data_IF_579070821514
#
_entry.id   IF_579070821514
#
_cell.length_a   1.000
_cell.length_b   1.000
_cell.length_c   1.000
_cell.angle_alpha   90.00
_cell.angle_beta   90.00
_cell.angle_gamma   90.00
#
_symmetry.space_group_name_H-M   'P 1'
#
loop_
_entity.id
_entity.type
_entity.pdbx_description
1 polymer ?
#
# COMPACT_ATOMS: atom_id res chain seq x y z
N UNK A 1 -25.49 2.97 15.98
CA UNK A 1 -25.28 1.53 16.76
C UNK A 1 -25.42 1.59 18.17
N UNK A 2 -25.56 0.06 18.63
CA UNK A 2 -25.97 -0.19 20.07
C UNK A 2 -24.45 -0.71 20.36
N UNK A 3 -23.55 -0.60 21.68
CA UNK A 3 -22.45 -1.09 22.30
C UNK A 3 -22.91 -2.50 23.32
N UNK A 4 -22.64 -3.60 23.03
CA UNK A 4 -22.86 -4.41 24.03
C UNK A 4 -21.35 -4.81 24.80
N UNK A 5 -21.62 -5.55 25.84
CA UNK A 5 -20.25 -6.11 26.28
C UNK A 5 -20.60 -6.83 27.43
N UNK A 6 -21.36 -8.47 27.50
CA UNK A 6 -21.74 -9.21 28.29
C UNK A 6 -20.82 -10.57 29.07
N UNK A 7 -19.29 -10.02 28.83
CA UNK A 7 -18.30 -11.09 29.06
C UNK A 7 -17.74 -10.20 30.18
N UNK A 8 -17.85 -10.58 31.38
CA UNK A 8 -18.12 -10.31 32.79
C UNK A 8 -16.69 -11.38 33.21
N UNK A 9 -15.56 -11.52 33.38
CA UNK A 9 -14.53 -12.42 33.67
C UNK A 9 -14.93 -13.27 35.30
N UNK A 10 -15.04 -12.11 36.17
CA UNK A 10 -15.38 -12.41 37.96
C UNK A 10 -16.63 -12.58 37.75
N UNK A 11 -17.64 -12.58 37.31
CA UNK A 11 -18.89 -12.64 37.25
C UNK A 11 -19.71 -12.74 36.12
N UNK A 12 -19.65 -13.94 35.73
CA UNK A 12 -20.99 -14.31 34.59
C UNK A 12 -22.23 -13.78 34.26
N UNK A 13 -21.85 -13.22 33.28
CA UNK A 13 -23.68 -12.85 33.01
C UNK A 13 -24.23 -13.44 32.12
N UNK A 14 -25.45 -14.20 32.57
CA UNK A 14 -25.81 -15.46 32.07
C UNK A 14 -27.07 -15.07 30.97
N UNK A 15 -27.62 -14.28 30.67
CA UNK A 15 -28.86 -13.17 30.33
C UNK A 15 -28.64 -12.45 29.07
N UNK A 16 -27.51 -13.22 28.13
CA UNK A 16 -27.41 -12.25 27.26
C UNK A 16 -28.16 -12.35 25.91
N UNK A 17 -28.96 -13.53 25.94
CA UNK A 17 -30.11 -13.54 24.68
C UNK A 17 -31.19 -13.03 25.21
N UNK A 18 -31.55 -12.82 26.30
CA UNK A 18 -33.21 -12.04 26.89
C UNK A 18 -32.66 -10.51 26.85
N UNK A 19 -31.29 -10.06 26.64
CA UNK A 19 -30.95 -8.86 26.74
C UNK A 19 -31.07 -8.67 25.51
N UNK A 20 -30.46 -9.52 24.56
CA UNK A 20 -30.38 -8.85 22.86
C UNK A 20 -31.62 -9.36 22.27
N UNK A 21 -32.57 -9.97 22.52
CA UNK A 21 -34.16 -9.46 22.41
C UNK A 21 -34.60 -8.30 22.26
N UNK A 22 -34.27 -7.67 23.55
CA UNK A 22 -34.87 -6.61 23.77
C UNK A 22 -34.87 -5.29 23.09
N UNK A 23 -33.70 -5.50 21.85
CA UNK A 23 -33.18 -4.56 20.99
C UNK A 23 -33.58 -4.51 19.95
N UNK A 24 -34.24 -3.60 19.47
CA UNK A 24 -34.86 -3.49 17.69
C UNK A 24 -33.82 -3.31 16.84
N UNK A 25 -33.44 -4.43 16.61
CA UNK A 25 -32.66 -4.92 15.29
C UNK A 25 -32.98 -4.30 13.75
N UNK A 26 -34.22 -3.85 14.10
CA UNK A 26 -34.52 -3.51 12.58
C UNK A 26 -33.74 -1.91 12.25
N UNK A 27 -34.13 -1.18 13.65
CA UNK A 27 -33.25 -0.03 13.59
C UNK A 27 -31.80 0.38 14.36
N UNK A 28 -31.44 -0.43 14.95
CA UNK A 28 -29.99 -0.63 15.49
C UNK A 28 -29.09 -1.67 15.57
N UNK A 29 -27.89 -1.57 14.56
CA UNK A 29 -26.61 -2.88 14.43
C UNK A 29 -25.91 -2.79 15.83
N UNK A 30 -25.97 -3.18 15.84
CA UNK A 30 -25.08 -4.31 17.36
C UNK A 30 -23.68 -4.63 17.52
N UNK A 31 -22.85 -4.00 18.40
CA UNK A 31 -21.27 -4.39 18.34
C UNK A 31 -21.20 -4.76 19.71
N UNK A 32 -20.68 -5.51 19.79
CA UNK A 32 -19.88 -6.43 20.69
C UNK A 32 -18.95 -6.00 20.99
N UNK A 33 -18.40 -5.56 21.77
CA UNK A 33 -17.08 -4.64 22.50
C UNK A 33 -16.22 -6.08 23.13
N UNK A 34 -16.71 -7.35 23.15
CA UNK A 34 -15.67 -7.92 24.06
C UNK A 34 -15.21 -8.76 22.63
N UNK A 35 -15.55 -8.72 21.38
CA UNK A 35 -14.78 -8.73 20.12
C UNK A 35 -14.09 -7.83 19.18
N UNK A 36 -13.83 -6.34 20.06
CA UNK A 36 -13.04 -5.21 19.65
C UNK A 36 -11.82 -5.11 20.27
N UNK A 37 -10.62 -5.22 19.27
CA UNK A 37 -9.14 -4.75 20.31
C UNK A 37 -8.80 -3.30 19.65
N UNK A 38 -8.95 -2.86 21.20
CA UNK A 38 -7.96 -1.52 20.73
C UNK A 38 -6.62 -1.35 21.72
N UNK A 39 -5.76 -0.87 20.96
CA UNK A 39 -4.18 -0.01 21.45
C UNK A 39 -4.19 -0.11 22.91
N UNK A 40 -5.12 1.07 23.10
CA UNK A 40 -5.36 1.22 24.64
C UNK A 40 -7.07 1.65 24.65
N UNK A 41 -7.07 1.24 26.18
CA UNK A 41 -8.54 0.64 26.49
C UNK A 41 -9.38 2.12 26.48
N UNK A 42 -9.16 3.06 26.69
CA UNK A 42 -9.88 4.27 26.37
C UNK A 42 -10.09 4.82 24.83
N UNK A 43 -9.39 3.96 24.32
CA UNK A 43 -9.45 4.54 22.37
C UNK A 43 -10.98 4.14 22.16
N UNK A 44 -11.36 2.98 22.97
CA UNK A 44 -12.89 2.56 22.94
C UNK A 44 -13.97 3.58 22.56
N UNK A 45 -13.78 4.66 23.63
CA UNK A 45 -14.55 6.22 23.29
C UNK A 45 -14.77 6.55 21.96
N UNK A 46 -13.76 6.65 21.42
CA UNK A 46 -14.70 7.01 19.94
C UNK A 46 -15.58 5.95 19.39
N UNK A 47 -15.80 4.56 19.98
CA UNK A 47 -16.98 3.70 19.49
C UNK A 47 -18.47 4.33 19.88
N UNK A 48 -18.06 5.22 21.64
CA UNK A 48 -19.08 5.84 22.40
C UNK A 48 -19.69 6.72 22.19
N UNK A 49 -18.76 7.53 21.09
CA UNK A 49 -19.08 9.01 20.75
C UNK A 49 -19.85 9.09 19.49
N UNK A 50 -20.34 7.87 18.87
CA UNK A 50 -21.33 7.30 17.57
C UNK A 50 -22.45 6.26 17.71
N UNK A 51 -22.36 5.65 19.01
CA UNK A 51 -23.04 4.66 19.92
C UNK A 51 -24.51 5.59 20.46
N UNK A 52 -26.08 4.77 19.92
CA UNK A 52 -26.98 5.34 20.40
C UNK A 52 -27.12 5.40 21.88
N UNK A 53 -26.42 4.05 22.35
CA UNK A 53 -26.08 3.98 23.75
C UNK A 53 -25.20 2.65 23.77
N UNK A 54 -24.78 2.28 25.41
CA UNK A 54 -24.12 1.05 25.35
C UNK A 54 -24.64 0.30 26.33
N UNK A 55 -24.17 -0.96 26.52
CA UNK A 55 -25.42 -2.03 27.21
C UNK A 55 -24.56 -3.23 27.71
N UNK A 56 -23.95 -3.06 29.18
CA UNK A 56 -22.77 -3.67 29.60
C UNK A 56 -22.67 -4.15 30.44
N UNK A 57 -22.46 -4.97 31.20
CA UNK A 57 -21.94 -5.51 32.31
C UNK A 57 -20.60 -5.99 33.13
N UNK A 58 -19.71 -5.24 32.03
CA UNK A 58 -18.75 -5.56 32.23
C UNK A 58 -17.76 -4.11 32.74
N UNK A 59 -16.66 -4.26 33.96
CA UNK A 59 -16.51 -3.34 34.91
C UNK A 59 -15.64 -2.04 33.57
N UNK A 60 -14.58 -2.63 32.79
CA UNK A 60 -13.91 -1.66 31.68
C UNK A 60 -15.20 -0.66 31.17
N UNK A 61 -15.86 -1.32 30.75
CA UNK A 61 -17.06 -1.05 29.65
C UNK A 61 -17.77 0.09 30.84
N UNK A 62 -17.97 -0.42 31.44
CA UNK A 62 -18.79 0.89 32.37
C UNK A 62 -18.05 2.02 33.18
N UNK A 63 -16.79 1.87 33.09
CA UNK A 63 -15.82 3.12 33.04
C UNK A 63 -15.78 3.82 32.56
N UNK A 64 -15.76 3.25 31.12
CA UNK A 64 -15.84 3.93 29.62
C UNK A 64 -17.35 4.81 29.38
N UNK A 65 -18.24 4.45 29.93
CA UNK A 65 -19.86 4.75 29.87
C UNK A 65 -19.58 5.76 30.86
N UNK A 66 -19.12 5.82 32.15
CA UNK A 66 -19.37 6.98 33.07
C UNK A 66 -18.42 8.09 32.19
N UNK A 67 -17.27 7.53 31.35
CA UNK A 67 -16.70 8.76 31.10
C UNK A 67 -16.75 9.17 29.71
N UNK A 68 -18.19 8.85 29.31
CA UNK A 68 -18.78 9.53 28.18
C UNK A 68 -19.82 10.08 27.97
N UNK A 69 -20.44 10.64 27.27
CA UNK A 69 -21.78 11.31 27.31
C UNK A 69 -23.02 10.49 26.60
N UNK A 70 -22.28 9.31 25.91
CA UNK A 70 -23.13 7.87 25.61
C UNK A 70 -24.28 7.52 26.51
N UNK A 71 -25.93 7.46 26.73
CA UNK A 71 -26.46 6.67 27.44
C UNK A 71 -26.56 5.36 27.73
N UNK A 72 -26.57 4.52 28.70
CA UNK A 72 -26.53 3.72 29.28
C UNK A 72 -26.74 2.49 29.96
N UNK A 73 -26.82 1.64 29.67
CA UNK A 73 -27.72 0.23 30.73
C UNK A 73 -26.62 -0.45 31.45
N UNK A 74 -26.67 -0.55 32.51
CA UNK A 74 -25.73 -1.06 33.45
C UNK A 74 -26.38 -2.37 33.98
N UNK A 75 -25.66 -3.81 33.88
CA UNK A 75 -26.03 -4.77 34.74
C UNK A 75 -24.92 -4.81 35.89
N UNK A 76 -25.14 -4.69 36.73
CA UNK A 76 -24.71 -5.06 38.10
C UNK A 76 -24.66 -6.29 39.23
N UNK A 77 -24.03 -6.97 39.61
CA UNK A 77 -23.93 -8.51 40.16
C UNK A 77 -24.89 -7.79 41.99
N UNK A 78 -25.77 -8.68 42.13
CA UNK A 78 -26.18 -9.09 43.22
C UNK A 78 -26.36 -8.63 44.76
N UNK A 79 -24.48 -8.45 44.67
CA UNK A 79 -23.80 -8.59 46.20
C UNK A 79 -23.18 -7.30 46.28
N UNK A 80 -22.33 -7.14 47.69
CA UNK A 80 -21.77 -5.80 48.04
C UNK A 80 -20.93 -5.18 47.32
N UNK A 81 -19.78 -6.41 46.54
CA UNK A 81 -18.71 -5.71 45.45
C UNK A 81 -19.45 -5.48 43.82
N UNK A 82 -20.27 -4.01 43.94
CA UNK A 82 -20.51 -3.87 42.26
C UNK A 82 -20.04 -2.71 41.98
N UNK A 83 -19.46 -2.23 40.62
CA UNK A 83 -19.63 -1.19 40.08
C UNK A 83 -20.87 -0.72 40.38
N UNK A 84 -20.38 0.72 40.59
CA UNK A 84 -22.06 1.80 40.68
C UNK A 84 -21.97 2.92 39.38
N UNK A 85 -22.79 2.15 38.96
CA UNK A 85 -22.89 3.09 37.81
C UNK A 85 -23.32 4.70 37.93
N UNK A 86 -22.74 5.74 37.21
CA UNK A 86 -22.68 6.97 37.17
C UNK A 86 -23.08 7.49 36.24
N UNK A 87 -23.40 9.19 36.34
CA UNK A 87 -23.28 9.81 35.38
C UNK A 87 -24.99 9.30 34.36
N UNK A 88 -24.50 9.22 33.15
CA UNK A 88 -25.46 9.03 31.71
C UNK A 88 -25.93 7.14 32.01
N UNK A 89 -25.88 6.76 32.81
CA UNK A 89 -26.75 5.55 33.50
C UNK A 89 -28.17 5.64 33.39
N UNK A 90 -29.32 5.14 32.28
CA UNK A 90 -30.52 5.32 32.36
C UNK A 90 -31.17 4.43 32.71
N UNK A 91 -30.31 3.07 33.05
CA UNK A 91 -30.94 1.59 33.72
C UNK A 91 -29.72 1.42 34.24
N UNK A 92 -29.99 0.95 35.54
CA UNK A 92 -29.54 -0.12 36.35
C UNK A 92 -29.92 -1.22 36.87
N UNK A 93 -29.67 -2.49 36.39
CA UNK A 93 -30.41 -3.44 36.31
C UNK A 93 -29.20 -4.53 37.67
N UNK A 94 -30.04 -5.37 38.48
CA UNK A 94 -29.30 -6.41 39.30
C UNK A 94 -29.29 -7.11 38.63
N UNK A 95 -28.49 -8.42 38.30
CA UNK A 95 -28.41 -9.85 37.47
C UNK A 95 -30.05 -10.88 37.75
N UNK A 96 -30.16 -10.57 38.82
CA UNK A 96 -31.22 -11.36 39.60
C UNK A 96 -32.54 -10.65 39.51
N UNK A 97 -32.90 -9.48 38.72
CA UNK A 97 -34.07 -8.99 38.13
C UNK A 97 -34.22 -8.77 36.31
N UNK A 98 -33.24 -9.26 36.03
CA UNK A 98 -33.23 -9.35 34.59
C UNK A 98 -34.25 -10.48 33.90
N UNK A 99 -34.84 -11.22 34.20
CA UNK A 99 -35.84 -12.11 34.14
C UNK A 99 -36.83 -11.50 34.35
N UNK A 100 -37.13 -10.91 34.98
CA UNK A 100 -38.76 -10.27 35.41
C UNK A 100 -38.47 -8.81 35.02
N UNK A 101 -37.45 -8.11 34.46
CA UNK A 101 -37.94 -6.51 34.47
C UNK A 101 -36.82 -6.34 32.26
N UNK A 102 -37.00 -7.13 31.92
CA UNK A 102 -36.15 -7.41 30.59
C UNK A 102 -36.53 -6.34 29.70
N UNK A 103 -38.14 -6.33 30.08
CA UNK A 103 -38.93 -5.54 29.00
C UNK A 103 -38.64 -3.72 29.40
N UNK A 104 -38.13 -3.43 30.34
CA UNK A 104 -37.59 -2.26 30.97
C UNK A 104 -36.59 -1.58 29.93
N UNK A 105 -35.42 -2.48 29.54
CA UNK A 105 -34.12 -2.93 28.32
C UNK A 105 -35.10 -2.07 27.25
N UNK A 106 -35.85 -2.57 26.79
CA UNK A 106 -36.38 -2.36 25.53
C UNK A 106 -37.35 -1.22 25.40
N UNK A 107 -38.05 -0.26 26.58
CA UNK A 107 -38.17 0.64 26.93
C UNK A 107 -37.48 1.87 26.68
N UNK A 108 -36.18 2.02 28.14
CA UNK A 108 -35.15 2.68 27.54
C UNK A 108 -34.60 2.77 26.45
N UNK A 109 -34.10 1.24 25.57
CA UNK A 109 -33.21 1.45 24.31
C UNK A 109 -34.24 2.16 23.06
N UNK A 110 -35.58 1.83 23.19
CA UNK A 110 -36.56 2.85 22.04
C UNK A 110 -36.27 4.48 22.14
N UNK A 111 -36.05 4.93 23.22
CA UNK A 111 -35.74 6.81 23.68
C UNK A 111 -34.69 6.71 23.11
N UNK A 112 -33.78 5.97 23.09
CA UNK A 112 -32.56 6.64 21.95
C UNK A 112 -32.35 6.58 20.72
N UNK A 113 -32.08 8.04 20.26
CA UNK A 113 -32.33 8.17 18.97
C UNK A 113 -31.29 7.85 18.08
N UNK A 114 -31.19 8.04 16.88
CA UNK A 114 -29.88 8.13 15.59
C UNK A 114 -29.12 9.39 16.14
N UNK A 115 -28.24 9.28 16.55
CA UNK A 115 -27.35 10.13 16.24
C UNK A 115 -26.89 10.34 14.71
N UNK A 116 -26.71 11.36 14.26
CA UNK A 116 -26.15 11.70 12.77
C UNK A 116 -24.77 11.01 13.14
N UNK A 117 -24.63 10.76 11.84
CA UNK A 117 -22.91 9.92 11.65
C UNK A 117 -22.03 11.08 11.76
N UNK A 118 -21.87 11.49 12.83
CA UNK A 118 -20.61 12.26 12.91
C UNK A 118 -19.24 11.44 12.14
N UNK A 119 -18.26 12.29 11.52
CA UNK A 119 -17.27 11.68 10.82
C UNK A 119 -16.57 11.30 11.93
N UNK A 120 -15.95 9.87 12.31
CA UNK A 120 -15.07 8.96 13.33
C UNK A 120 -14.08 10.22 12.61
N UNK A 121 -13.30 10.48 13.62
CA UNK A 121 -12.02 10.51 13.31
C UNK A 121 -11.03 9.76 13.95
N UNK A 122 -10.43 8.84 13.48
CA UNK A 122 -9.78 7.78 14.13
C UNK A 122 -8.50 7.93 14.02
N UNK A 123 -7.44 8.84 15.34
CA UNK A 123 -6.71 9.70 15.24
C UNK A 123 -5.62 8.14 15.04
N UNK A 124 -4.83 8.05 13.94
CA UNK A 124 -3.91 7.05 14.45
C UNK A 124 -2.71 8.04 14.80
N UNK A 125 -2.18 7.93 15.89
CA UNK A 125 -1.05 8.35 16.23
C UNK A 125 0.16 8.60 15.28
N UNK A 126 0.22 7.63 14.65
CA UNK A 126 1.22 7.46 13.78
C UNK A 126 0.88 7.63 12.36
N UNK A 127 -0.46 8.26 12.18
CA UNK A 127 -0.65 9.10 10.63
C UNK A 127 0.55 9.49 9.98
N UNK A 128 1.29 9.68 9.60
CA UNK A 128 2.37 10.24 9.02
C UNK A 128 1.84 11.69 8.40
N UNK A 129 2.61 12.91 8.17
CA UNK A 129 2.25 14.13 7.48
C UNK A 129 1.98 13.41 6.20
N UNK A 130 1.47 14.53 5.52
CA UNK A 130 1.92 14.72 4.01
C UNK A 130 3.14 14.26 3.15
N UNK A 131 3.51 13.82 2.33
CA UNK A 131 4.96 12.98 1.65
C UNK A 131 6.09 14.21 2.02
N UNK A 132 5.42 15.63 1.29
CA UNK A 132 5.82 17.17 1.21
C UNK A 132 6.47 17.58 2.34
N UNK A 133 6.33 16.99 3.72
CA UNK A 133 6.48 17.45 5.46
C UNK A 133 6.69 15.96 6.33
N UNK A 134 7.40 15.07 5.17
CA UNK A 134 8.09 14.23 6.05
C UNK A 134 9.70 14.20 5.69
N UNK A 135 10.01 14.87 4.91
CA UNK A 135 11.55 14.71 4.56
C UNK A 135 12.08 16.62 4.86
N UNK A 136 12.77 17.03 4.88
CA UNK A 136 14.11 18.33 4.51
C UNK A 136 14.19 18.52 3.00
N UNK A 137 13.96 17.33 2.53
CA UNK A 137 14.69 17.58 0.89
C UNK A 137 13.96 18.20 -0.23
N UNK A 138 13.69 18.76 -1.32
CA UNK A 138 12.44 18.50 -1.89
C UNK A 138 12.04 17.94 -2.55
N UNK A 139 10.69 17.77 -2.33
CA UNK A 139 9.32 16.65 -2.45
C UNK A 139 8.26 17.43 -3.24
N UNK A 140 8.17 17.57 -3.90
CA UNK A 140 6.79 17.84 -4.92
C UNK A 140 6.21 16.72 -5.90
N UNK A 141 4.66 17.50 -5.89
CA UNK A 141 3.62 16.71 -6.72
C UNK A 141 3.86 17.29 -7.96
N UNK A 142 3.92 15.96 -9.54
CA UNK A 142 4.04 16.58 -10.60
C UNK A 142 2.95 17.04 -10.82
N UNK A 143 2.66 18.12 -11.63
CA UNK A 143 0.98 19.16 -12.12
C UNK A 143 1.44 18.65 -13.77
N UNK A 144 0.20 17.77 -13.94
CA UNK A 144 -0.65 17.12 -15.17
C UNK A 144 -1.28 17.93 -16.17
N UNK A 145 -1.58 19.18 -15.63
CA UNK A 145 -2.73 20.26 -16.23
C UNK A 145 -1.64 20.69 -17.07
N UNK A 146 -0.59 21.22 -17.08
CA UNK A 146 0.20 22.08 -17.84
C UNK A 146 0.88 20.97 -19.10
N UNK A 147 0.51 19.42 -18.89
CA UNK A 147 0.55 18.84 -19.91
C UNK A 147 -0.33 19.09 -21.24
N UNK A 148 0.56 18.64 -22.71
CA UNK A 148 -0.70 18.59 -24.08
C UNK A 148 -1.66 17.58 -24.05
N UNK A 149 -1.73 16.57 -22.81
CA UNK A 149 -2.88 16.06 -22.61
C UNK A 149 -3.68 15.95 -21.36
N UNK A 150 -4.86 16.79 -22.15
CA UNK A 150 -5.12 17.44 -20.76
C UNK A 150 -6.09 16.58 -19.72
N UNK A 151 -6.24 16.73 -18.27
CA UNK A 151 -6.68 15.86 -17.26
C UNK A 151 -8.48 16.01 -17.53
N UNK A 152 -8.96 14.86 -18.02
CA UNK A 152 -10.14 14.81 -18.37
C UNK A 152 -10.74 14.33 -16.89
N UNK A 153 -12.43 14.01 -16.27
CA UNK A 153 -12.67 13.82 -14.97
C UNK A 153 -12.84 12.53 -15.16
N UNK A 154 -12.61 11.80 -14.29
CA UNK A 154 -11.99 10.34 -14.14
C UNK A 154 -10.67 9.78 -14.88
N UNK A 155 -9.74 10.42 -15.14
CA UNK A 155 -8.50 10.15 -15.24
C UNK A 155 -8.02 10.84 -14.24
N UNK A 156 -7.16 9.76 -13.88
CA UNK A 156 -5.64 9.47 -12.89
C UNK A 156 -4.23 9.29 -13.11
N UNK A 157 -3.47 9.79 -12.77
CA UNK A 157 -2.09 9.82 -13.73
C UNK A 157 -1.08 9.24 -12.20
N UNK A 158 -0.49 8.18 -12.10
CA UNK A 158 0.30 7.68 -11.09
C UNK A 158 1.40 6.49 -11.17
N UNK A 159 1.81 6.66 -10.19
CA UNK A 159 3.05 5.03 -10.46
C UNK A 159 4.18 5.21 -11.78
N UNK A 160 4.59 6.61 -11.76
CA UNK A 160 5.59 6.97 -13.25
C UNK A 160 7.04 6.46 -12.79
N UNK A 161 7.68 5.70 -13.97
CA UNK A 161 8.84 5.38 -14.00
C UNK A 161 9.32 6.53 -14.69
N UNK A 162 10.62 6.99 -14.59
CA UNK A 162 11.68 8.13 -14.99
C UNK A 162 12.70 7.38 -15.83
N UNK A 163 12.89 8.15 -16.86
CA UNK A 163 14.07 7.46 -18.14
C UNK A 163 14.52 9.20 -18.90
N UNK A 164 16.03 9.25 -17.97
CA UNK A 164 16.92 9.97 -18.74
C UNK A 164 16.93 9.82 -20.96
N UNK A 165 16.97 10.67 -21.41
CA UNK A 165 17.21 10.14 -22.75
C UNK A 165 17.33 11.00 -23.78
N UNK A 166 18.07 11.10 -24.83
CA UNK A 166 18.99 11.88 -25.73
C UNK A 166 18.56 13.30 -25.72
N UNK A 167 17.41 13.06 -26.06
CA UNK A 167 16.35 14.46 -26.50
C UNK A 167 16.09 15.09 -24.99
N UNK A 168 16.04 14.46 -23.59
CA UNK A 168 15.52 15.12 -22.52
C UNK A 168 14.85 14.34 -21.36
N UNK A 169 14.49 14.61 -20.60
CA UNK A 169 13.83 13.35 -19.70
C UNK A 169 12.67 13.25 -19.89
N UNK A 170 11.89 12.11 -19.30
CA UNK A 170 10.82 11.57 -19.58
C UNK A 170 10.19 10.85 -18.49
N UNK A 171 8.77 11.38 -18.05
CA UNK A 171 7.85 10.14 -17.13
C UNK A 171 7.00 9.40 -18.16
N UNK A 172 7.28 8.28 -17.39
CA UNK A 172 6.58 7.12 -18.17
C UNK A 172 5.13 6.04 -17.21
N UNK A 173 4.03 6.90 -17.19
CA UNK A 173 3.18 7.32 -16.25
C UNK A 173 2.00 5.95 -16.30
N UNK A 174 1.29 5.40 -15.55
CA UNK A 174 0.08 4.80 -16.12
C UNK A 174 -1.01 5.65 -15.75
N UNK A 175 -1.96 5.68 -16.53
CA UNK A 175 -2.89 6.63 -16.44
C UNK A 175 -4.31 5.21 -16.45
N UNK A 176 -4.91 5.97 -15.99
CA UNK A 176 -6.93 5.05 -14.94
C UNK A 176 -7.30 5.97 -15.84
N UNK A 177 -8.27 5.49 -16.48
CA UNK A 177 -9.48 5.96 -17.20
C UNK A 177 -10.74 5.09 -16.65
N UNK A 178 -11.42 5.92 -15.64
CA UNK A 178 -12.61 5.39 -15.25
C UNK A 178 -13.87 5.35 -16.23
N UNK A 179 -14.33 4.31 -16.05
CA UNK A 179 -15.59 3.90 -16.90
C UNK A 179 -16.39 3.21 -16.34
N UNK A 180 -18.21 3.81 -16.39
CA UNK A 180 -19.26 3.80 -15.35
C UNK A 180 -19.54 2.17 -15.49
N UNK A 181 -19.42 1.11 -16.50
CA UNK A 181 -19.88 -0.19 -16.65
C UNK A 181 -18.89 -0.35 -15.91
N UNK A 182 -17.43 -0.92 -15.71
CA UNK A 182 -16.35 -1.51 -14.91
C UNK A 182 -16.22 -0.87 -13.57
N UNK A 183 -15.84 -2.08 -12.62
CA UNK A 183 -15.82 -1.87 -10.91
C UNK A 183 -14.45 -0.78 -11.14
N UNK A 184 -13.40 -0.70 -11.97
CA UNK A 184 -12.02 -0.48 -11.79
C UNK A 184 -12.01 0.20 -13.12
N UNK A 185 -10.56 1.16 -13.22
CA UNK A 185 -10.00 1.85 -14.12
C UNK A 185 -9.36 0.91 -15.24
N UNK A 186 -9.72 1.20 -16.60
CA UNK A 186 -8.65 0.89 -17.97
C UNK A 186 -7.54 1.42 -17.51
N UNK A 187 -6.24 1.11 -17.51
CA UNK A 187 -5.12 1.51 -17.38
C UNK A 187 -4.30 0.93 -18.95
N UNK A 188 -3.64 1.89 -19.05
CA UNK A 188 -2.49 2.41 -20.59
C UNK A 188 -1.26 3.23 -19.40
N UNK A 189 -0.64 2.88 -20.37
CA UNK A 189 0.71 3.72 -20.44
C UNK A 189 1.00 5.07 -21.22
N UNK A 190 1.14 6.07 -20.56
CA UNK A 190 1.53 7.25 -21.50
C UNK A 190 3.17 7.92 -21.14
N UNK A 191 4.15 8.74 -22.18
CA UNK A 191 5.03 8.82 -21.79
C UNK A 191 4.45 10.51 -21.89
N UNK A 192 5.38 11.14 -20.75
CA UNK A 192 5.36 12.63 -20.65
C UNK A 192 6.82 13.69 -20.38
N UNK A 193 7.13 14.30 -22.22
CA UNK A 193 8.96 14.75 -21.87
C UNK A 193 8.40 16.19 -20.47
N UNK A 194 9.68 15.92 -20.11
CA UNK A 194 9.57 17.17 -18.85
C UNK A 194 9.97 18.21 -19.40
N UNK A 195 9.99 19.33 -18.71
CA UNK A 195 10.39 20.74 -18.85
C UNK A 195 10.85 20.89 -17.34
N UNK A 196 12.22 20.54 -16.80
CA UNK A 196 11.96 21.02 -15.40
C UNK A 196 11.32 19.76 -14.74
N UNK A 197 10.68 20.05 -13.88
CA UNK A 197 9.63 19.22 -12.82
C UNK A 197 8.12 18.96 -13.91
N UNK A 198 8.09 19.74 -14.62
CA UNK A 198 6.67 20.34 -15.71
C UNK A 198 6.73 19.28 -16.70
N UNK A 199 5.63 17.68 -16.39
CA UNK A 199 5.05 17.12 -17.74
C UNK A 199 4.40 18.05 -19.04
N UNK A 200 5.00 17.96 -19.81
CA UNK A 200 4.82 19.03 -20.88
C UNK A 200 4.04 18.17 -22.38
N UNK A 201 4.66 17.78 -22.78
CA UNK A 201 4.68 16.63 -24.25
C UNK A 201 4.24 15.22 -23.94
N UNK A 202 2.87 14.76 -24.01
CA UNK A 202 2.12 13.48 -23.68
C UNK A 202 1.98 12.61 -25.11
N UNK A 203 2.68 10.97 -24.86
CA UNK A 203 2.80 10.45 -26.28
C UNK A 203 1.94 8.79 -25.49
N UNK A 204 0.90 8.36 -25.93
CA UNK A 204 0.27 7.40 -25.50
C UNK A 204 1.51 6.17 -25.80
N UNK A 205 1.77 5.18 -25.00
CA UNK A 205 2.41 4.46 -25.92
C UNK A 205 1.51 3.28 -25.95
N UNK A 206 1.18 2.91 -27.12
CA UNK A 206 0.16 2.00 -27.43
C UNK A 206 0.91 0.57 -27.49
N UNK A 207 0.85 -0.26 -26.35
CA UNK A 207 1.39 -1.46 -26.29
C UNK A 207 0.37 -2.39 -27.37
N UNK A 208 0.98 -3.32 -27.77
CA UNK A 208 0.24 -4.43 -28.62
C UNK A 208 -0.34 -5.29 -27.58
N UNK A 209 -1.94 -5.60 -27.92
CA UNK A 209 -2.23 -6.41 -26.84
C UNK A 209 -2.89 -7.88 -27.57
N UNK A 210 -2.73 -8.96 -27.10
CA UNK A 210 -2.98 -10.01 -27.40
C UNK A 210 -4.09 -10.12 -26.70
N UNK A 211 -4.96 -9.82 -25.90
CA UNK A 211 -6.46 -10.10 -25.52
C UNK A 211 -7.06 -9.15 -25.15
N UNK A 212 -8.55 -9.61 -25.87
CA UNK A 212 -9.74 -8.07 -25.23
C UNK A 212 -9.40 -7.83 -23.79
N UNK A 213 -9.39 -6.41 -23.24
CA UNK A 213 -9.41 -6.23 -21.66
C UNK A 213 -7.89 -6.42 -21.00
N UNK A 214 -6.92 -6.32 -22.19
CA UNK A 214 -5.72 -6.17 -21.38
C UNK A 214 -5.44 -4.88 -21.29
N UNK A 215 -5.16 -4.37 -19.81
CA UNK A 215 -4.37 -2.87 -19.56
C UNK A 215 -3.53 -3.17 -18.45
N UNK A 216 -2.38 -1.81 -18.76
CA UNK A 216 -1.20 -2.27 -18.13
C UNK A 216 -0.69 -0.98 -17.17
N UNK A 217 -0.08 -1.86 -16.18
CA UNK A 217 0.50 -1.11 -14.78
C UNK A 217 1.77 -1.12 -14.63
N UNK A 218 1.98 0.23 -14.23
CA UNK A 218 3.05 0.14 -13.28
C UNK A 218 4.51 0.48 -13.48
N UNK A 219 4.95 1.53 -14.80
CA UNK A 219 5.97 2.00 -15.50
C UNK A 219 6.78 1.43 -14.78
N UNK A 220 8.00 1.21 -15.35
CA UNK A 220 9.78 1.04 -14.99
C UNK A 220 10.51 1.34 -16.28
N UNK A 221 11.10 2.18 -16.55
CA UNK A 221 11.74 2.53 -17.38
C UNK A 221 13.51 2.72 -17.63
N UNK A 222 14.22 2.30 -18.57
CA UNK A 222 15.27 2.71 -18.90
C UNK A 222 15.70 3.19 -20.46
N UNK A 223 16.74 3.70 -20.50
CA UNK A 223 17.28 3.83 -21.68
C UNK A 223 18.63 2.60 -22.35
N UNK A 224 18.32 2.00 -23.70
CA UNK A 224 19.51 1.35 -24.06
C UNK A 224 19.49 1.01 -25.61
N UNK A 225 21.23 1.47 -26.61
CA UNK A 225 20.83 1.24 -27.19
C UNK A 225 20.18 1.86 -28.76
N UNK A 226 19.87 2.82 -28.14
CA UNK A 226 18.91 4.36 -29.07
C UNK A 226 17.40 3.60 -28.76
N UNK A 227 17.05 2.53 -27.89
CA UNK A 227 15.61 2.60 -27.44
C UNK A 227 15.48 2.97 -26.47
N UNK A 228 14.25 2.50 -25.51
CA UNK A 228 13.80 2.96 -24.56
C UNK A 228 13.01 2.06 -24.04
N UNK A 229 13.31 0.82 -22.94
CA UNK A 229 12.54 -0.36 -22.41
C UNK A 229 11.95 0.00 -21.47
N UNK A 230 10.30 -0.11 -21.85
CA UNK A 230 9.78 -0.22 -20.71
C UNK A 230 8.95 -1.80 -20.64
N UNK A 231 9.36 -1.83 -18.78
CA UNK A 231 8.39 -2.96 -18.42
C UNK A 231 7.80 -2.73 -17.46
N UNK A 232 6.39 -3.22 -17.80
CA UNK A 232 5.28 -3.00 -17.07
C UNK A 232 3.88 -4.26 -16.76
N UNK A 233 3.44 -4.36 -15.89
CA UNK A 233 2.61 -5.37 -15.42
C UNK A 233 1.22 -5.67 -16.47
N UNK A 234 1.34 -6.25 -17.27
CA UNK A 234 -0.07 -6.77 -17.99
C UNK A 234 -1.31 -7.21 -17.36
N UNK A 235 -1.96 -6.87 -16.95
CA UNK A 235 -3.55 -7.77 -16.33
C UNK A 235 -4.26 -7.89 -17.11
N UNK A 236 -5.17 -8.96 -16.87
CA UNK A 236 -6.28 -9.17 -17.87
C UNK A 236 -7.69 -9.61 -16.51
N UNK A 237 -8.47 -8.70 -16.86
CA UNK A 237 -9.16 -8.87 -15.49
C UNK A 237 -10.32 -10.34 -16.54
N UNK A 238 -10.38 -11.42 -15.01
CA UNK A 238 -11.46 -12.51 -15.90
C UNK A 238 -12.31 -12.83 -14.70
N UNK A 239 -13.61 -13.04 -15.44
CA UNK A 239 -14.37 -13.35 -14.54
C UNK A 239 -15.04 -14.35 -13.17
N UNK A 240 -14.11 -15.71 -13.70
CA UNK A 240 -13.46 -16.21 -12.90
C UNK A 240 -12.07 -16.42 -12.29
N UNK A 241 -10.94 -15.70 -12.85
CA UNK A 241 -9.21 -15.17 -12.15
C UNK A 241 -8.99 -13.98 -12.93
N UNK A 242 -8.00 -12.99 -11.82
CA UNK A 242 -7.10 -12.28 -12.78
C UNK A 242 -6.14 -12.53 -12.90
N UNK A 243 -5.27 -12.47 -13.89
CA UNK A 243 -3.89 -12.65 -14.06
C UNK A 243 -3.18 -11.41 -14.37
N UNK A 244 -1.87 -11.45 -13.82
CA UNK A 244 -0.90 -10.33 -13.15
C UNK A 244 0.25 -11.33 -13.84
N UNK A 245 0.74 -10.89 -15.43
CA UNK A 245 1.86 -11.06 -16.44
C UNK A 245 2.69 -9.99 -16.08
N UNK A 246 4.51 -10.30 -16.20
CA UNK A 246 5.58 -9.11 -16.82
C UNK A 246 5.84 -9.15 -17.94
N UNK A 247 5.89 -7.80 -19.19
CA UNK A 247 6.42 -7.88 -20.07
C UNK A 247 7.48 -7.14 -19.84
N UNK A 248 8.05 -6.63 -20.96
CA UNK A 248 8.84 -5.42 -20.87
C UNK A 248 8.62 -5.37 -22.92
N UNK A 249 8.74 -4.08 -23.12
CA UNK A 249 8.31 -3.76 -24.85
C UNK A 249 9.58 -2.35 -25.04
N UNK A 250 10.53 -2.91 -26.10
CA UNK A 250 11.05 -2.01 -26.21
C UNK A 250 10.06 -0.59 -27.32
N UNK A 251 10.41 0.46 -27.43
CA UNK A 251 10.35 1.78 -27.80
C UNK A 251 11.11 2.95 -28.38
N UNK A 252 10.63 3.12 -29.88
CA UNK A 252 11.80 3.61 -30.58
C UNK A 252 11.82 5.32 -30.08
N UNK A 253 12.22 6.13 -30.46
CA UNK A 253 12.56 7.88 -30.36
C UNK A 253 11.36 8.30 -30.49
N UNK A 254 10.32 7.80 -31.17
CA UNK A 254 8.74 8.35 -31.49
C UNK A 254 7.95 7.34 -30.36
N UNK A 255 8.51 6.74 -29.88
CA UNK A 255 7.22 5.94 -28.42
C UNK A 255 6.83 5.01 -28.87
N UNK A 256 6.56 4.65 -30.32
CA UNK A 256 6.10 3.57 -30.89
C UNK A 256 6.80 2.24 -30.63
N UNK A 257 6.12 0.96 -30.02
CA UNK A 257 6.32 -0.32 -30.38
C UNK A 257 6.89 -0.35 -31.09
N UNK A 258 8.49 -1.05 -30.81
CA UNK A 258 9.47 -1.79 -31.56
C UNK A 258 9.11 -3.08 -31.77
N UNK A 259 9.16 -3.66 -30.15
CA UNK A 259 9.22 -5.31 -30.03
C UNK A 259 8.53 -5.40 -28.43
N UNK A 260 7.82 -6.65 -28.12
CA UNK A 260 7.15 -6.77 -27.31
C UNK A 260 7.81 -8.19 -27.07
N UNK A 261 8.02 -8.61 -25.50
CA UNK A 261 9.03 -9.21 -25.14
C UNK A 261 7.89 -9.52 -24.00
N UNK A 262 7.88 -11.31 -23.87
CA UNK A 262 7.19 -12.00 -22.75
C UNK A 262 7.97 -12.61 -22.14
N UNK A 263 9.32 -12.30 -21.24
CA UNK A 263 10.21 -13.34 -20.36
C UNK A 263 9.20 -14.46 -19.78
N UNK A 264 9.76 -15.59 -20.32
CA UNK A 264 9.67 -16.63 -19.28
C UNK A 264 10.52 -17.10 -17.99
N UNK A 265 10.42 -16.81 -17.34
CA UNK A 265 10.76 -16.85 -15.67
C UNK A 265 10.19 -16.53 -14.44
N UNK A 266 10.62 -17.19 -13.19
CA UNK A 266 9.35 -17.11 -11.95
C UNK A 266 8.13 -18.06 -12.06
N UNK A 267 7.09 -17.26 -11.91
CA UNK A 267 5.66 -17.35 -12.04
C UNK A 267 5.29 -16.97 -13.72
N UNK A 268 5.73 -16.40 -14.55
CA UNK A 268 5.43 -16.07 -15.69
C UNK A 268 5.86 -16.56 -16.77
N UNK A 269 4.95 -17.45 -17.49
CA UNK A 269 4.88 -18.25 -18.31
C UNK A 269 5.11 -17.69 -19.70
N UNK A 270 4.93 -18.52 -21.32
CA UNK A 270 5.16 -17.93 -22.40
C UNK A 270 4.56 -16.71 -22.34
N UNK A 271 2.98 -16.59 -21.73
CA UNK A 271 2.38 -15.32 -22.16
C UNK A 271 1.14 -15.19 -20.64
N UNK A 272 0.24 -14.17 -21.07
CA UNK A 272 -0.67 -13.87 -19.86
C UNK A 272 -1.68 -14.88 -19.29
N UNK A 273 -2.42 -15.76 -20.43
CA UNK A 273 -2.67 -17.41 -19.93
C UNK A 273 -2.33 -18.59 -19.49
N UNK A 274 -0.87 -18.42 -19.64
CA UNK A 274 0.47 -19.70 -19.23
C UNK A 274 0.75 -19.55 -17.73
N UNK A 275 0.24 -18.30 -17.28
CA UNK A 275 1.08 -17.79 -15.85
C UNK A 275 1.06 -19.36 -14.71
N UNK A 276 1.90 -19.51 -14.05
CA UNK A 276 1.63 -20.18 -12.72
C UNK A 276 1.47 -19.55 -11.25
N UNK A 277 1.23 -18.41 -11.54
CA UNK A 277 1.09 -17.50 -10.84
C UNK A 277 1.26 -15.93 -10.89
N UNK A 278 1.35 -14.61 -9.91
CA UNK A 278 1.47 -13.52 -10.33
C UNK A 278 2.68 -13.29 -10.76
N UNK A 279 2.64 -12.79 -11.27
CA UNK A 279 4.19 -11.69 -11.10
C UNK A 279 3.99 -10.22 -11.56
N UNK A 280 5.00 -9.06 -10.50
CA UNK A 280 5.10 -7.94 -10.59
C UNK A 280 6.32 -7.47 -10.15
N UNK A 281 6.50 -6.32 -10.09
CA UNK A 281 7.77 -5.46 -9.11
C UNK A 281 8.88 -5.85 -10.15
N UNK A 282 9.07 -6.72 -11.10
CA UNK A 282 10.59 -6.87 -11.53
C UNK A 282 10.98 -5.51 -11.82
N UNK A 283 12.46 -5.58 -12.03
CA UNK A 283 13.20 -4.46 -12.14
C UNK A 283 14.52 -4.64 -13.18
N UNK A 284 14.20 -4.29 -14.37
CA UNK A 284 15.34 -4.50 -15.45
C UNK A 284 16.44 -3.58 -15.21
N UNK A 285 17.65 -3.65 -15.86
CA UNK A 285 18.66 -3.13 -15.52
C UNK A 285 20.01 -3.65 -17.09
N UNK A 286 20.65 -2.56 -16.98
CA UNK A 286 21.51 -2.97 -18.01
C UNK A 286 23.09 -3.45 -17.05
N UNK A 287 23.75 -4.57 -17.30
CA UNK A 287 25.37 -4.74 -16.86
C UNK A 287 25.72 -5.34 -17.64
N UNK A 288 27.12 -5.14 -17.98
CA UNK A 288 28.12 -5.43 -19.06
C UNK A 288 27.39 -5.77 -20.41
N UNK A 289 26.52 -4.93 -20.90
CA UNK A 289 25.87 -5.32 -22.20
C UNK A 289 24.87 -6.08 -22.37
N UNK A 290 24.24 -6.39 -21.32
CA UNK A 290 23.17 -7.82 -21.08
C UNK A 290 22.27 -7.06 -19.94
N UNK A 291 20.90 -7.42 -20.88
CA UNK A 291 19.90 -7.62 -19.57
C UNK A 291 19.80 -8.04 -18.24
N UNK A 292 19.70 -7.60 -17.52
CA UNK A 292 19.64 -8.42 -15.94
C UNK A 292 18.19 -7.81 -15.34
N UNK A 293 17.61 -8.73 -14.44
CA UNK A 293 16.58 -8.35 -13.72
C UNK A 293 17.05 -8.75 -12.09
N UNK A 294 16.50 -7.07 -11.16
CA UNK A 294 16.57 -8.34 -10.12
C UNK A 294 15.11 -8.16 -9.77
N UNK A 295 14.54 -10.13 -9.56
CA UNK A 295 13.17 -10.57 -9.90
C UNK A 295 12.78 -10.48 -8.50
N UNK A 296 13.77 -10.41 -7.13
CA UNK A 296 13.12 -10.53 -5.71
C UNK A 296 14.19 -9.95 -4.87
N UNK A 297 13.88 -8.90 -4.05
CA UNK A 297 14.92 -8.13 -3.15
C UNK A 297 15.32 -8.71 -1.96
N UNK A 298 14.82 -9.87 -1.28
CA UNK A 298 15.35 -10.51 -0.42
C UNK A 298 14.49 -11.92 -0.15
N UNK A 299 15.05 -13.09 -0.56
CA UNK A 299 16.45 -12.85 -0.50
C UNK A 299 16.52 -12.13 -2.49
N UNK A 300 18.18 -11.73 -1.97
CA UNK A 300 18.85 -11.09 -2.90
C UNK A 300 18.76 -11.77 -4.01
N UNK A 301 18.09 -11.67 -5.55
CA UNK A 301 17.82 -12.62 -6.76
C UNK A 301 18.02 -11.57 -8.01
N UNK A 302 19.14 -12.21 -8.21
CA UNK A 302 19.11 -11.38 -9.68
C UNK A 302 20.03 -12.52 -10.74
N UNK A 303 18.83 -11.94 -12.15
CA UNK A 303 18.93 -13.19 -13.34
C UNK A 303 19.23 -12.16 -14.21
N UNK A 304 20.87 -13.04 -15.31
CA UNK A 304 20.75 -12.63 -16.53
C UNK A 304 19.93 -13.25 -17.89
N UNK A 305 20.12 -12.14 -18.64
CA UNK A 305 19.21 -12.36 -20.05
C UNK A 305 20.48 -12.21 -21.13
N UNK A 306 20.02 -13.13 -21.82
CA UNK A 306 20.45 -13.19 -23.66
C UNK A 306 19.65 -11.86 -24.68
N UNK A 307 20.41 -12.28 -25.70
CA UNK A 307 19.56 -11.57 -26.66
C UNK A 307 17.84 -11.91 -27.05
N UNK A 308 17.62 -13.38 -26.79
CA UNK A 308 16.48 -13.57 -27.12
C UNK A 308 15.62 -13.44 -25.72
N UNK A 309 16.25 -12.62 -24.67
CA UNK A 309 15.06 -12.62 -23.68
C UNK A 309 15.01 -14.38 -22.82
N UNK A 310 16.42 -15.35 -22.63
CA UNK A 310 16.41 -16.21 -22.00
C UNK A 310 16.92 -16.48 -20.74
N UNK A 311 16.52 -16.77 -19.88
CA UNK A 311 17.58 -16.51 -18.26
C UNK A 311 18.99 -17.64 -18.64
N UNK A 312 20.21 -16.61 -18.30
CA UNK A 312 21.53 -17.34 -18.66
C UNK A 312 22.21 -18.08 -17.56
N UNK A 313 22.03 -16.86 -16.21
CA UNK A 313 22.60 -16.94 -15.22
C UNK A 313 21.58 -16.25 -14.35
N UNK A 314 21.49 -17.01 -12.87
CA UNK A 314 20.78 -16.71 -11.59
C UNK A 314 21.71 -17.04 -10.08
N UNK A 315 21.67 -15.69 -9.80
CA UNK A 315 22.97 -15.07 -9.05
C UNK A 315 21.45 -14.65 -7.45
N UNK A 316 21.55 -15.53 -6.33
CA UNK A 316 20.71 -15.62 -5.02
C UNK A 316 22.10 -15.23 -3.91
N UNK A 317 21.28 -14.09 -3.04
CA UNK A 317 22.05 -14.04 -2.43
C UNK A 317 21.43 -13.88 -0.62
N UNK A 318 21.56 -14.05 0.33
CA UNK A 318 20.78 -13.34 1.37
C UNK A 318 21.15 -12.60 2.07
N UNK A 319 20.86 -11.23 2.95
CA UNK A 319 21.46 -10.79 3.69
C UNK A 319 21.16 -11.17 5.26
N UNK A 320 21.65 -11.58 5.97
CA UNK A 320 21.60 -12.32 7.26
C UNK A 320 20.68 -11.59 8.36
N UNK A 321 20.91 -10.18 8.40
CA UNK A 321 20.47 -8.91 9.48
C UNK A 321 19.69 -7.86 8.73
N UNK A 322 19.08 -8.04 7.68
CA UNK A 322 18.37 -6.96 7.24
C UNK A 322 16.97 -6.94 8.40
N UNK A 323 17.00 -5.94 9.13
CA UNK A 323 15.77 -5.30 9.42
C UNK A 323 14.78 -4.44 8.91
N UNK A 324 13.71 -4.98 8.97
CA UNK A 324 12.93 -3.75 7.74
C UNK A 324 11.50 -3.90 8.17
N UNK A 325 11.12 -3.76 9.71
CA UNK A 325 9.63 -3.96 10.28
C UNK A 325 8.55 -3.35 9.25
N UNK A 326 8.64 -2.89 8.28
CA UNK A 326 7.62 -2.37 7.72
C UNK A 326 7.20 -3.31 6.23
N UNK A 327 6.86 -4.21 6.53
CA UNK A 327 6.62 -5.80 5.66
C UNK A 327 7.42 -5.93 4.60
N UNK A 328 7.05 -6.42 3.78
CA UNK A 328 8.34 -7.32 2.54
C UNK A 328 8.54 -6.41 1.81
N UNK A 329 9.98 -6.73 1.54
CA UNK A 329 10.23 -5.67 0.38
C UNK A 329 10.04 -5.99 -0.67
N UNK A 330 9.65 -5.19 -1.85
CA UNK A 330 9.48 -5.73 -2.88
C UNK A 330 9.97 -4.37 -3.80
N UNK A 331 10.78 -5.06 -5.63
CA UNK A 331 10.79 -4.25 -6.36
C UNK A 331 10.65 -2.61 -6.24
N UNK A 332 10.20 -1.97 -6.97
CA UNK A 332 10.79 -0.38 -6.92
C UNK A 332 11.08 0.55 -8.71
N UNK A 333 12.27 1.13 -8.26
CA UNK A 333 13.15 1.58 -9.10
C UNK A 333 13.98 0.79 -9.66
N UNK A 334 14.48 0.67 -11.18
CA UNK A 334 15.43 0.27 -11.65
C UNK A 334 16.53 0.81 -11.51
N UNK A 335 17.82 -0.62 -10.96
CA UNK A 335 18.98 -0.18 -10.37
C UNK A 335 19.51 0.89 -11.30
N UNK A 336 20.27 1.91 -10.54
CA UNK A 336 21.23 2.78 -11.07
C UNK A 336 22.62 2.49 -10.90
N UNK A 337 23.59 2.18 -11.43
CA UNK A 337 25.01 2.39 -11.43
C UNK A 337 25.85 3.56 -10.29
N UNK A 338 26.69 3.64 -9.82
CA UNK A 338 27.48 4.46 -8.84
C UNK A 338 28.44 3.62 -8.88
N UNK A 339 29.63 3.66 -9.47
CA UNK A 339 30.88 3.02 -9.56
C UNK A 339 31.29 1.86 -9.61
N UNK A 340 31.02 1.33 -7.85
CA UNK A 340 30.76 0.02 -8.00
C UNK A 340 29.87 -0.53 -7.29
N UNK A 341 28.38 0.13 -7.60
CA UNK A 341 27.70 -0.80 -6.36
C UNK A 341 26.36 0.01 -7.78
N UNK A 342 25.37 -0.69 -7.59
CA UNK A 342 23.50 -0.51 -8.38
C UNK A 342 22.56 -0.29 -7.08
N UNK A 343 22.12 1.11 -7.05
CA UNK A 343 21.53 1.56 -6.25
C UNK A 343 19.69 1.48 -6.45
N UNK A 344 19.17 0.90 -5.75
CA UNK A 344 17.61 1.30 -5.94
C UNK A 344 16.68 1.33 -4.59
N UNK A 345 15.68 1.72 -5.36
CA UNK A 345 14.44 2.34 -4.05
C UNK A 345 13.50 1.42 -4.04
N UNK A 346 12.84 0.95 -3.38
CA UNK A 346 12.23 -0.31 -2.78
C UNK A 346 10.61 0.36 -2.83
N UNK A 347 9.22 -0.51 -2.33
CA UNK A 347 8.48 -0.42 -1.79
C UNK A 347 8.21 -1.76 -0.80
N UNK A 348 7.63 -1.27 0.17
CA UNK A 348 7.43 -2.45 0.97
C UNK A 348 5.96 -1.76 2.01
N UNK A 349 5.31 -2.68 2.30
CA UNK A 349 3.49 -2.88 3.11
C UNK A 349 3.12 -3.29 4.33
N UNK A 350 2.69 -2.42 5.40
CA UNK A 350 2.08 -2.98 6.30
C UNK A 350 0.47 -3.04 6.59
N UNK A 351 -0.19 -3.86 7.50
CA UNK A 351 -1.70 -3.34 7.79
C UNK A 351 -1.71 -2.24 8.24
N UNK A 352 -2.39 -1.41 8.48
CA UNK A 352 -2.93 -0.31 9.16
C UNK A 352 -3.79 -0.19 10.49
N UNK A 353 -3.69 0.54 11.64
CA UNK A 353 -4.52 0.31 12.53
C UNK A 353 -5.81 0.80 11.80
N UNK A 354 -6.07 1.12 10.87
CA UNK A 354 -7.21 2.22 10.37
C UNK A 354 -7.65 0.50 9.45
N UNK A 355 -7.47 -0.41 9.35
CA UNK A 355 -8.18 -1.14 8.43
C UNK A 355 -7.34 -1.24 7.01
N UNK A 356 -6.73 -0.32 6.50
CA UNK A 356 -6.22 0.26 4.90
C UNK A 356 -4.46 -0.18 4.95
N UNK A 357 -4.22 -0.43 4.17
CA UNK A 357 -2.54 -1.25 3.55
C UNK A 357 -1.84 0.36 3.48
N UNK A 358 -0.71 1.01 4.29
CA UNK A 358 0.36 1.71 4.19
C UNK A 358 1.28 1.33 3.50
N UNK A 359 2.21 1.86 2.84
CA UNK A 359 3.30 1.67 1.99
C UNK A 359 4.08 2.29 2.25
N UNK A 360 5.32 1.82 2.43
CA UNK A 360 6.47 2.49 2.52
C UNK A 360 7.92 2.58 1.73
N UNK A 361 8.71 3.35 1.37
CA UNK A 361 10.03 3.80 0.46
C UNK A 361 11.09 3.52 1.18
N UNK A 362 11.88 2.83 0.92
CA UNK A 362 13.05 2.32 1.13
C UNK A 362 14.43 2.26 0.41
N UNK A 363 15.43 2.34 0.45
CA UNK A 363 16.44 2.47 -0.53
C UNK A 363 17.79 1.48 -0.14
N UNK A 364 18.11 0.68 -1.37
CA UNK A 364 19.40 -0.20 -0.88
C UNK A 364 20.56 0.05 -2.05
N UNK A 365 21.50 -0.74 -1.94
CA UNK A 365 22.90 -0.91 -2.92
C UNK A 365 23.30 -2.01 -2.62
N UNK A 366 23.64 -2.62 -3.97
CA UNK A 366 24.35 -3.94 -3.88
C UNK A 366 25.20 -4.04 -5.03
N UNK A 367 26.29 -4.98 -4.77
CA UNK A 367 27.43 -4.87 -5.54
C UNK A 367 27.25 -5.11 -7.07
N UNK A 368 28.11 -4.31 -7.80
CA UNK A 368 27.83 -4.33 -8.94
C UNK A 368 28.62 -5.01 -10.01
N UNK A 369 28.92 -6.20 -9.19
CA UNK A 369 29.41 -7.68 -9.75
C UNK A 369 28.53 -8.68 -9.14
N UNK A 370 28.34 -10.02 -9.97
CA UNK A 370 28.27 -11.21 -9.08
C UNK A 370 29.02 -11.08 -8.19
N UNK A 371 28.27 -11.93 -7.01
CA UNK A 371 26.69 -11.95 -7.08
C UNK A 371 25.45 -11.21 -6.47
N UNK A 372 26.12 -10.23 -6.93
CA UNK A 372 25.02 -9.11 -6.33
C UNK A 372 24.59 -8.87 -5.02
N UNK A 373 25.90 -9.12 -4.05
CA UNK A 373 24.97 -9.00 -2.53
C UNK A 373 24.70 -7.29 -2.13
N UNK A 374 23.77 -7.24 -1.40
CA UNK A 374 23.35 -6.45 -1.02
C UNK A 374 24.60 -5.61 -0.06
N UNK A 375 24.47 -4.84 -0.50
CA UNK A 375 25.60 -3.50 0.61
C UNK A 375 25.38 -3.24 1.95
N UNK A 376 24.31 -2.47 1.38
CA UNK A 376 23.62 -1.35 2.91
C UNK A 376 22.39 -1.26 2.59
N UNK A 377 21.54 -0.52 3.61
CA UNK A 377 19.75 -0.58 3.23
C UNK A 377 19.50 0.39 4.46
N UNK A 378 18.61 1.47 3.99
CA UNK A 378 17.88 2.30 4.90
C UNK A 378 17.12 1.42 6.31
N UNK A 379 17.48 1.53 7.06
CA UNK A 379 16.77 0.81 8.29
C UNK A 379 15.47 1.56 8.84
N UNK A 380 14.99 2.53 7.78
CA UNK A 380 14.12 3.41 8.58
C UNK A 380 13.25 4.03 6.82
N UNK A 381 11.45 3.62 6.91
CA UNK A 381 11.59 4.81 5.59
C UNK A 381 11.92 6.24 5.50
N UNK A 382 11.95 6.01 4.34
CA UNK A 382 12.19 7.63 3.68
C UNK A 382 11.67 8.37 2.73
N UNK A 383 9.85 7.54 3.05
CA UNK A 383 8.85 7.96 3.02
C UNK A 383 7.70 6.92 3.42
N UNK A 384 6.63 6.95 3.88
CA UNK A 384 5.64 6.64 3.91
C UNK A 384 3.93 6.94 3.23
N UNK A 385 3.05 6.37 3.12
CA UNK A 385 1.84 6.80 2.16
C UNK A 385 0.94 7.58 3.54
N UNK A 386 0.30 8.69 3.17
CA UNK A 386 -0.40 9.42 3.95
C UNK A 386 -1.75 9.45 3.15
N UNK A 387 -2.98 9.70 4.45
CA UNK A 387 -4.18 9.83 4.22
C UNK A 387 -4.35 11.57 4.07
N UNK A 388 -2.68 12.43 4.19
CA UNK A 388 -3.03 13.75 4.30
C UNK A 388 -2.64 14.13 3.08
N UNK A 389 -2.05 13.23 1.80
CA UNK A 389 -2.00 13.32 0.37
C UNK A 389 -3.65 12.94 0.05
N UNK A 390 -3.85 13.24 -1.89
CA UNK A 390 -4.74 13.17 -1.95
C UNK A 390 -5.20 11.76 -2.14
N UNK A 391 -6.13 11.04 -1.58
CA UNK A 391 -7.29 9.89 -1.07
C UNK A 391 -8.36 9.98 -1.55
N UNK A 392 -8.79 8.11 -1.95
CA UNK A 392 -10.20 7.74 -2.12
C UNK A 392 -10.13 6.53 -1.39
N UNK A 393 -11.45 6.74 -0.49
CA UNK A 393 -11.87 5.38 0.68
C UNK A 393 -12.23 4.08 -0.69
N UNK A 394 -11.90 2.95 -1.06
CA UNK A 394 -10.82 2.18 0.29
C UNK A 394 -9.76 2.22 -0.22
N UNK A 395 -9.42 3.15 -0.70
CA UNK A 395 -8.14 2.49 -1.34
C UNK A 395 -6.66 2.60 -0.06
N UNK A 396 -5.18 1.90 -0.33
CA UNK A 396 -4.57 1.84 0.50
C UNK A 396 -3.66 3.55 0.30
N UNK A 397 -2.76 3.31 1.44
CA UNK A 397 -2.15 4.92 1.70
C UNK A 397 -0.77 4.13 0.97
N UNK A 398 -0.64 4.88 -0.16
CA UNK A 398 0.81 4.35 -1.35
C UNK A 398 1.52 5.80 -1.00
N UNK A 399 3.10 4.98 -1.35
CA UNK A 399 4.15 5.72 -1.88
C UNK A 399 4.99 4.52 -2.46
N UNK A 400 5.15 4.82 -4.01
CA UNK A 400 5.25 3.45 -4.90
C UNK A 400 6.41 4.29 -5.72
N UNK A 401 7.87 4.03 -5.24
CA UNK A 401 8.85 4.39 -6.41
C UNK A 401 8.88 4.05 -7.74
N UNK A 402 8.93 4.51 -8.84
CA UNK A 402 9.65 3.83 -10.02
C UNK A 402 10.36 3.94 -10.75
N UNK A 403 10.60 5.21 -10.82
CA UNK A 403 11.83 5.48 -11.23
C UNK A 403 12.88 6.44 -10.35
N UNK A 404 14.36 6.32 -10.85
CA UNK A 404 15.40 6.83 -10.32
C UNK A 404 16.48 7.47 -11.39
N UNK A 405 17.05 8.20 -11.29
CA UNK A 405 18.21 9.04 -12.17
C UNK A 405 18.79 9.74 -10.75
N UNK A 406 20.43 9.48 -11.14
CA UNK A 406 21.67 10.15 -10.53
C UNK A 406 22.36 11.09 -11.32
N UNK A 407 22.26 12.83 -11.07
CA UNK A 407 23.06 13.65 -11.89
C UNK A 407 23.99 14.17 -10.92
N UNK A 408 25.39 14.16 -10.96
CA UNK A 408 25.84 14.43 -9.95
C UNK A 408 25.67 13.94 -8.71
N UNK A 409 25.99 14.55 -7.32
CA UNK A 409 25.60 14.15 -6.44
C UNK A 409 24.22 14.17 -5.78
N UNK A 410 23.48 14.23 -6.53
CA UNK A 410 21.79 14.59 -6.28
C UNK A 410 20.64 13.38 -7.21
N UNK A 411 20.05 12.63 -6.66
CA UNK A 411 19.07 11.87 -6.82
C UNK A 411 17.89 12.32 -7.42
N UNK A 412 17.59 12.01 -8.21
CA UNK A 412 16.35 12.14 -8.76
C UNK A 412 14.53 11.13 -8.14
N UNK A 413 13.90 10.76 -7.47
CA UNK A 413 13.05 9.73 -7.61
C UNK A 413 11.89 10.02 -7.90
N UNK A 414 11.13 9.20 -8.49
CA UNK A 414 10.02 9.70 -9.28
C UNK A 414 9.00 8.52 -8.05
N UNK A 415 7.62 8.87 -8.11
CA UNK A 415 6.84 8.05 -7.05
C UNK A 415 5.51 7.98 -7.15
N UNK A 416 4.22 7.12 -7.71
CA UNK A 416 3.01 7.02 -7.51
C UNK A 416 2.88 7.39 -5.85
N UNK A 417 1.81 8.08 -5.58
CA UNK A 417 1.25 8.75 -4.26
C UNK A 417 -0.22 8.19 -4.38
N UNK A 418 -0.80 7.37 -2.93
CA UNK A 418 -2.40 7.02 -3.23
C UNK A 418 -2.88 6.53 -4.26
N UNK A 419 -2.21 5.84 -5.32
CA UNK A 419 -2.82 5.51 -6.54
C UNK A 419 -3.66 6.17 -7.45
N UNK A 420 -3.52 7.90 -7.02
CA UNK A 420 -4.01 8.80 -7.92
C UNK A 420 -2.99 9.85 -8.54
N UNK A 421 -2.08 10.20 -7.82
CA UNK A 421 -0.85 11.34 -8.07
C UNK A 421 0.53 10.55 -8.41
N UNK A 422 1.60 11.44 -9.06
CA UNK A 422 2.52 11.32 -9.32
C UNK A 422 3.28 12.54 -8.36
N UNK A 423 4.57 12.14 -7.70
CA UNK A 423 5.68 13.07 -7.11
C UNK A 423 6.81 12.51 -7.66
N UNK A 424 7.63 13.65 -7.22
CA UNK A 424 9.00 13.68 -6.93
C UNK A 424 9.57 13.83 -5.92
N UNK A 425 10.75 13.52 -5.57
CA UNK A 425 12.02 13.37 -4.31
C UNK A 425 13.22 13.76 -5.10
N UNK A 426 14.10 14.58 -4.47
CA UNK A 426 15.59 14.86 -4.51
C UNK A 426 16.24 14.49 -3.66
N UNK A 427 17.31 13.97 -3.62
CA UNK A 427 17.73 13.30 -2.85
C UNK A 427 19.70 13.38 -2.62
N UNK A 428 20.14 14.21 -2.02
CA UNK A 428 21.98 13.88 -1.84
C UNK A 428 22.17 12.65 -1.76
N UNK A 429 23.34 11.71 -2.51
CA UNK A 429 23.57 10.88 -2.68
C UNK A 429 24.36 10.88 -1.19
N UNK A 430 25.49 11.38 -0.85
CA UNK A 430 25.86 11.83 0.49
C UNK A 430 24.96 11.60 1.86
N UNK A 431 23.65 11.92 2.03
CA UNK A 431 23.08 12.10 2.62
C UNK A 431 21.83 10.96 3.18
N UNK A 432 22.43 10.11 1.29
CA UNK A 432 21.05 8.93 1.58
C UNK A 432 22.46 7.87 2.36
N UNK A 433 23.70 8.00 1.28
CA UNK A 433 24.51 6.85 2.41
C UNK A 433 24.72 6.86 3.36
N UNK A 434 24.51 8.16 4.73
CA UNK A 434 24.48 8.54 6.22
C UNK A 434 23.25 7.93 6.35
N UNK A 435 22.09 7.64 5.97
CA UNK A 435 20.98 6.92 6.01
C UNK A 435 20.71 5.06 6.10
N UNK A 436 21.60 5.15 4.99
CA UNK A 436 22.05 3.06 5.58
C UNK A 436 23.10 2.73 6.27
N UNK A 437 22.30 1.73 6.76
CA UNK A 437 23.58 0.58 7.63
C UNK A 437 24.37 -0.64 6.72
N UNK A 438 25.00 -0.86 6.93
CA UNK A 438 25.64 -1.91 6.18
C UNK A 438 25.20 -3.17 6.38
N UNK A 439 25.05 -4.59 5.15
CA UNK A 439 24.66 -5.59 5.65
C UNK A 439 25.88 -6.83 5.43
N UNK A 440 25.50 -7.95 6.42
CA UNK A 440 26.46 -8.74 6.92
C UNK A 440 25.94 -10.12 5.93
N UNK A 441 26.93 -10.98 5.53
CA UNK A 441 26.74 -12.24 4.68
C UNK A 441 27.58 -12.90 4.59
N UNK A 442 26.92 -14.31 5.48
CA UNK A 442 27.43 -14.93 6.24
C UNK A 442 27.84 -16.23 5.37
N UNK A 443 26.71 -16.55 3.88
CA UNK A 443 26.74 -17.38 3.24
C UNK A 443 25.88 -16.85 1.61
N UNK A 444 26.68 -17.50 0.54
CA UNK A 444 26.28 -17.36 -1.13
C UNK A 444 25.05 -18.70 -0.88
N UNK A 445 24.24 -18.30 -1.46
CA UNK A 445 23.27 -19.15 -1.15
C UNK A 445 23.09 -20.13 -3.10
N UNK A 446 23.25 -19.18 -3.88
CA UNK A 446 23.58 -20.22 -5.40
C UNK A 446 24.06 -19.40 -6.50
N UNK A 447 24.97 -19.61 -7.46
CA UNK A 447 24.72 -19.78 -8.76
C UNK A 447 25.01 -20.69 -9.50
N UNK A 448 23.78 -20.25 -10.29
CA UNK A 448 23.47 -21.68 -11.37
C UNK A 448 23.85 -21.17 -12.75
N UNK A 449 24.31 -21.67 -13.55
CA UNK A 449 24.24 -21.68 -15.41
C UNK A 449 23.18 -22.45 -15.34
N UNK A 450 21.97 -21.42 -16.08
CA UNK A 450 20.62 -21.82 -16.97
C UNK A 450 21.47 -22.35 -18.30
N UNK A 451 21.43 -23.81 -18.75
CA UNK A 451 21.93 -24.72 -19.65
C UNK A 451 20.84 -24.53 -20.26
N UNK A 452 20.66 -23.34 -21.50
CA UNK A 452 19.12 -22.92 -22.28
C UNK A 452 19.54 -24.45 -23.40
#
# INVERSE_FOLDING_TARGET
MILVNFRGKSSPFGFDAEVLEQIPKDQFHIVDLSNVKASRIYDLLGLYDVAAGVITCDTATLHLAAASRTPYVAFTHDEWRRSVPRGNCQLQMPYSQVPSRANDIGQVVRTWSRSEPKPIVVFDPYEPPSILKQTAWPCEFFNFSKSALPTKEGTDYYNCGLVERPDGDWLVVRRSIWKEQLAYGMNDIVAFKLDGMTPRQAVPINIQRMFAGEHFEDPRVFYYRGLTLVSCVNFLWGTIASVAHQIIVSVGSDWKQVQRYDPIFGRNGPGVMHNVGWEKNWLWFVHNDALHLVYITHPHMVVRFDGKMLPTDIYETKADDLQWPWGDIRGGTPPVRVENEYWSFWHSSVGSGSGHRRYHMGAYCFEAKPPFRMKRYTPKPLLSGSRQDRWAHPKPFVVFPCGAILRGEQWLVSLGVNDLDCAWIKIPHEELVKLTTPVEHSVDLRQTEVLC
#
